data_IF_710440431922
#
_entry.id   IF_710440431922
#
_cell.length_a   1.000
_cell.length_b   1.000
_cell.length_c   1.000
_cell.angle_alpha   90.00
_cell.angle_beta   90.00
_cell.angle_gamma   90.00
#
_symmetry.space_group_name_H-M   'P 1'
#
loop_
_entity.id
_entity.type
_entity.pdbx_description
1 polymer ?
#
# COMPACT_ATOMS: atom_id res chain seq x y z
N UNK A 1 -11.47 12.31 16.45
CA UNK A 1 -13.35 12.22 16.97
C UNK A 1 -12.95 13.26 18.21
N UNK A 2 -13.93 14.06 18.20
CA UNK A 2 -14.48 15.46 19.30
C UNK A 2 -15.15 14.51 20.92
N UNK A 3 -15.29 13.20 21.26
CA UNK A 3 -15.72 12.66 22.15
C UNK A 3 -16.96 11.42 22.03
N UNK A 4 -17.29 11.00 20.82
CA UNK A 4 -17.71 10.09 20.38
C UNK A 4 -17.26 9.19 20.26
N UNK A 5 -17.57 7.57 20.07
CA UNK A 5 -17.12 6.23 20.46
C UNK A 5 -16.72 6.01 18.63
N UNK A 6 -17.03 6.63 17.36
CA UNK A 6 -16.99 5.88 16.15
C UNK A 6 -15.64 5.30 15.93
N UNK A 7 -15.55 4.92 15.23
CA UNK A 7 -14.43 3.81 14.88
C UNK A 7 -14.44 4.00 13.24
N UNK A 8 -13.72 4.08 12.64
CA UNK A 8 -13.47 4.10 10.96
C UNK A 8 -13.03 2.94 10.61
N UNK A 9 -13.17 2.02 9.66
CA UNK A 9 -12.51 0.97 8.59
C UNK A 9 -11.51 1.88 8.06
N UNK A 10 -10.36 0.96 7.80
CA UNK A 10 -9.23 1.04 6.42
C UNK A 10 -9.95 1.47 4.97
N UNK A 11 -10.33 2.03 3.91
CA UNK A 11 -10.98 1.97 2.78
C UNK A 11 -10.53 1.08 2.28
N UNK A 12 -11.57 0.52 1.50
CA UNK A 12 -11.67 -0.39 0.32
C UNK A 12 -11.84 0.19 -1.07
N UNK A 13 -10.80 -0.42 -2.45
CA UNK A 13 -11.08 0.27 -3.75
C UNK A 13 -12.70 -0.43 -3.96
N UNK A 14 -13.80 -0.19 -4.35
CA UNK A 14 -14.64 -0.82 -4.94
C UNK A 14 -15.25 -0.75 -6.62
N UNK A 15 -14.55 0.50 -6.75
CA UNK A 15 -14.12 0.51 -8.71
C UNK A 15 -12.98 1.67 -8.76
N UNK A 16 -11.83 0.63 -9.04
CA UNK A 16 -10.35 1.62 -9.52
C UNK A 16 -10.36 2.78 -10.39
N UNK A 17 -11.48 2.63 -11.28
CA UNK A 17 -11.60 3.67 -12.73
C UNK A 17 -12.12 5.15 -12.30
N UNK A 18 -12.96 5.10 -10.63
CA UNK A 18 -13.53 6.75 -10.42
C UNK A 18 -12.57 6.79 -9.04
N UNK A 19 -11.38 6.22 -8.51
CA UNK A 19 -10.29 6.60 -8.03
C UNK A 19 -9.98 8.04 -8.37
N UNK A 20 -10.44 8.93 -7.24
CA UNK A 20 -9.55 10.52 -7.62
C UNK A 20 -8.41 10.67 -7.16
N UNK A 21 -7.78 9.49 -5.93
CA UNK A 21 -6.80 9.82 -5.46
C UNK A 21 -6.59 11.08 -4.61
N UNK A 22 -8.21 12.10 -3.76
CA UNK A 22 -8.35 13.17 -3.03
C UNK A 22 -8.62 12.73 -1.57
N UNK A 23 -8.29 13.61 -1.19
CA UNK A 23 -8.48 13.47 0.33
C UNK A 23 -10.23 13.81 0.96
N UNK A 24 -10.55 13.08 1.56
CA UNK A 24 -12.12 13.38 2.10
C UNK A 24 -12.21 13.69 3.10
N UNK A 25 -13.40 13.84 3.76
CA UNK A 25 -13.62 14.38 5.31
C UNK A 25 -15.40 13.48 5.07
N UNK A 26 -15.34 12.86 6.46
CA UNK A 26 -17.00 12.68 6.72
C UNK A 26 -17.20 13.33 8.17
N UNK A 27 -18.35 14.15 7.73
CA UNK A 27 -18.84 15.12 9.15
C UNK A 27 -20.13 14.64 9.46
N UNK A 28 -20.28 14.38 11.02
CA UNK A 28 -21.02 13.77 11.48
C UNK A 28 -21.71 14.83 12.15
N UNK A 29 -23.53 15.05 12.07
CA UNK A 29 -23.92 16.04 12.91
C UNK A 29 -25.37 15.31 13.99
N UNK A 30 -25.17 15.53 14.46
CA UNK A 30 -26.43 15.07 15.66
C UNK A 30 -27.35 15.71 15.95
N UNK A 31 -28.78 15.61 15.40
CA UNK A 31 -29.61 16.77 15.83
C UNK A 31 -30.59 15.74 17.07
N UNK A 32 -31.34 16.78 17.62
CA UNK A 32 -32.14 15.93 18.83
C UNK A 32 -31.22 15.47 19.70
N UNK A 33 -32.12 15.13 20.90
CA UNK A 33 -31.84 14.56 22.51
C UNK A 33 -32.42 13.45 23.02
N UNK A 34 -31.73 12.45 23.80
CA UNK A 34 -32.07 11.21 24.14
C UNK A 34 -32.59 10.07 23.06
N UNK A 35 -33.32 9.54 23.40
CA UNK A 35 -33.78 8.65 22.08
C UNK A 35 -34.58 9.47 20.66
N UNK A 36 -34.59 10.38 20.52
CA UNK A 36 -35.26 11.02 19.27
C UNK A 36 -34.00 11.54 18.68
N UNK A 37 -32.63 11.39 19.26
CA UNK A 37 -31.59 11.58 18.82
C UNK A 37 -31.28 11.29 17.02
N UNK A 38 -31.40 12.01 15.99
CA UNK A 38 -30.77 11.24 14.86
C UNK A 38 -29.10 11.75 14.43
N UNK A 39 -28.47 11.01 13.78
CA UNK A 39 -27.02 11.42 13.40
C UNK A 39 -27.06 10.97 11.84
N UNK A 40 -26.70 12.05 11.45
CA UNK A 40 -26.53 12.35 10.00
C UNK A 40 -24.82 12.62 9.44
N UNK A 41 -24.53 11.89 8.25
CA UNK A 41 -22.95 12.08 7.94
C UNK A 41 -23.07 13.24 6.42
N UNK A 42 -22.06 13.99 6.10
CA UNK A 42 -22.20 14.35 5.22
C UNK A 42 -20.57 13.73 4.63
N UNK A 43 -20.23 13.60 3.14
CA UNK A 43 -18.85 13.32 2.52
C UNK A 43 -18.58 14.70 1.59
N UNK A 44 -17.40 15.17 2.07
CA UNK A 44 -17.00 16.45 1.08
C UNK A 44 -15.54 15.77 0.43
N UNK A 45 -15.21 16.07 -0.46
CA UNK A 45 -13.78 16.21 -1.14
C UNK A 45 -13.32 17.49 -0.43
N UNK A 46 -12.14 17.36 0.14
CA UNK A 46 -11.34 18.11 0.71
C UNK A 46 -10.16 18.92 -0.18
N UNK A 47 -9.93 18.04 -1.45
CA UNK A 47 -9.08 18.56 -2.39
C UNK A 47 -9.45 19.44 -2.95
N UNK A 48 -11.14 19.37 -3.47
CA UNK A 48 -11.59 20.03 -4.44
C UNK A 48 -12.78 21.03 -3.56
N UNK A 49 -12.69 21.11 -2.16
CA UNK A 49 -13.72 22.02 -1.31
C UNK A 49 -15.16 21.70 -2.02
N UNK A 50 -15.74 20.35 -2.08
CA UNK A 50 -16.47 20.05 -2.34
C UNK A 50 -17.87 19.00 -2.07
N UNK A 51 -18.93 19.09 -1.73
CA UNK A 51 -19.80 17.70 -1.29
C UNK A 51 -19.74 16.69 -2.28
N UNK A 52 -20.43 15.32 -1.54
CA UNK A 52 -20.62 14.48 -2.18
C UNK A 52 -22.18 14.17 -1.90
N UNK A 53 -22.89 13.70 -2.72
CA UNK A 53 -23.28 15.00 -3.71
C UNK A 53 -22.94 16.03 -3.56
N UNK A 54 -22.69 17.32 -4.85
CA UNK A 54 -23.21 18.34 -4.77
C UNK A 54 -24.28 19.12 -5.02
N UNK A 55 -25.10 19.92 -4.03
CA UNK A 55 -24.80 20.05 -3.39
C UNK A 55 -25.34 18.77 -1.85
N UNK A 56 -24.64 19.48 -1.02
CA UNK A 56 -24.65 18.25 0.37
C UNK A 56 -25.93 17.97 0.41
N UNK A 57 -26.30 16.54 0.81
CA UNK A 57 -27.76 16.21 1.33
C UNK A 57 -26.96 15.44 2.26
N UNK A 58 -27.12 15.39 3.67
CA UNK A 58 -26.95 14.91 4.83
C UNK A 58 -27.50 13.39 4.44
N UNK A 59 -27.08 12.33 5.02
CA UNK A 59 -27.55 11.26 5.12
C UNK A 59 -27.31 10.32 6.51
N UNK A 60 -28.80 9.70 6.81
CA UNK A 60 -28.77 9.24 8.13
C UNK A 60 -27.47 8.01 7.75
N UNK A 61 -27.18 7.57 9.19
CA UNK A 61 -26.28 7.41 9.96
C UNK A 61 -26.37 5.77 10.57
N UNK A 62 -26.18 4.75 10.30
CA UNK A 62 -26.20 3.60 10.74
C UNK A 62 -24.52 2.99 11.12
N UNK A 63 -24.23 2.43 12.62
CA UNK A 63 -23.37 2.11 12.20
C UNK A 63 -22.81 0.79 11.74
N UNK A 64 -21.71 0.52 10.82
CA UNK A 64 -20.85 -0.54 9.77
C UNK A 64 -21.94 -0.37 8.79
N UNK A 65 -23.03 0.47 8.50
CA UNK A 65 -22.99 0.24 7.45
C UNK A 65 -22.22 1.09 6.54
N UNK A 66 -22.08 1.02 4.95
CA UNK A 66 -21.25 1.22 4.04
C UNK A 66 -21.34 2.76 3.54
N UNK A 67 -20.12 3.55 3.43
CA UNK A 67 -20.27 4.62 2.71
C UNK A 67 -19.50 4.87 1.53
N UNK A 68 -20.18 4.74 0.82
CA UNK A 68 -19.35 4.96 -0.75
C UNK A 68 -19.49 6.04 -1.45
N UNK A 69 -18.31 6.34 -1.72
CA UNK A 69 -18.28 7.79 -3.12
C UNK A 69 -17.07 7.07 -3.74
N UNK A 70 -17.05 7.94 -5.24
CA UNK A 70 -15.82 7.86 -5.81
C UNK A 70 -14.74 6.80 -6.13
N UNK A 71 -15.58 5.54 -5.89
CA UNK A 71 -15.19 3.87 -6.00
C UNK A 71 -14.44 3.51 -5.30
N UNK A 72 -14.58 4.16 -3.76
CA UNK A 72 -14.19 3.76 -2.43
C UNK A 72 -15.17 3.70 -1.53
N UNK A 73 -14.96 2.96 -0.41
CA UNK A 73 -16.30 2.48 0.50
C UNK A 73 -15.35 2.60 1.82
N UNK A 74 -15.86 3.11 2.73
CA UNK A 74 -15.19 2.86 4.24
C UNK A 74 -16.67 2.70 5.25
N UNK A 75 -16.56 1.90 6.16
CA UNK A 75 -17.48 1.82 7.00
C UNK A 75 -17.23 2.65 8.22
N UNK A 76 -18.27 2.96 9.31
CA UNK A 76 -17.75 3.57 10.72
C UNK A 76 -18.82 2.96 11.72
N UNK A 77 -18.19 2.19 12.62
CA UNK A 77 -18.77 1.89 13.41
C UNK A 77 -18.91 2.43 14.82
N UNK A 78 -20.00 2.07 15.91
CA UNK A 78 -19.93 2.90 17.22
C UNK A 78 -20.88 4.38 17.20
N UNK A 79 -21.18 4.84 17.92
CA UNK A 79 -21.53 6.35 17.80
C UNK A 79 -20.60 7.07 17.49
N UNK A 80 -20.81 8.11 16.44
CA UNK A 80 -20.04 9.66 16.49
C UNK A 80 -20.80 10.30 17.46
N UNK A 81 -20.65 10.99 18.00
CA UNK A 81 -20.66 12.40 18.34
C UNK A 81 -21.06 13.50 17.36
N UNK A 82 -21.86 14.31 18.15
CA UNK A 82 -21.72 15.93 17.17
C UNK A 82 -20.67 16.38 16.95
N UNK A 83 -20.25 16.83 15.36
CA UNK A 83 -18.52 17.63 15.06
C UNK A 83 -17.74 16.65 14.92
N UNK A 84 -18.03 15.40 15.12
CA UNK A 84 -17.07 14.17 15.00
C UNK A 84 -16.73 14.26 13.39
N UNK A 85 -15.32 14.13 12.79
CA UNK A 85 -15.04 14.18 11.98
C UNK A 85 -14.06 13.03 11.62
N UNK A 86 -14.19 12.06 10.62
CA UNK A 86 -13.22 11.65 9.81
C UNK A 86 -12.72 11.52 8.63
N UNK A 87 -11.23 11.88 8.67
CA UNK A 87 -11.12 11.98 7.35
C UNK A 87 -10.15 10.50 6.34
N UNK A 88 -10.20 10.57 5.54
CA UNK A 88 -9.82 9.35 4.27
C UNK A 88 -8.93 10.19 3.50
N UNK A 89 -7.56 9.78 3.25
CA UNK A 89 -6.40 9.87 2.65
C UNK A 89 -6.46 8.70 1.86
N UNK A 90 -5.38 9.11 0.71
CA UNK A 90 -4.93 8.44 -0.15
C UNK A 90 -3.28 7.55 0.56
N UNK A 91 -3.06 6.54 0.34
CA UNK A 91 -2.44 5.40 1.39
C UNK A 91 -0.93 6.24 0.66
N UNK A 92 0.13 7.49 1.71
CA UNK A 92 1.48 8.08 1.48
C UNK A 92 1.87 6.49 1.74
N UNK A 93 3.19 6.39 1.12
CA UNK A 93 4.73 5.41 1.51
C UNK A 93 5.00 6.01 3.13
N UNK A 94 4.51 5.49 3.63
CA UNK A 94 5.07 5.94 5.03
C UNK A 94 5.92 4.85 5.70
N UNK A 95 6.60 5.09 6.60
CA UNK A 95 7.95 4.49 7.01
C UNK A 95 7.23 3.39 7.95
N UNK A 96 7.60 2.12 7.87
CA UNK A 96 6.98 0.91 9.03
C UNK A 96 7.58 2.22 10.65
N UNK A 97 9.08 2.61 10.08
CA UNK A 97 9.49 3.26 11.68
C UNK A 97 8.19 4.63 12.70
N UNK A 98 7.78 4.89 11.66
CA UNK A 98 6.78 6.12 11.82
C UNK A 98 5.51 5.52 12.52
N UNK A 99 5.52 4.37 11.70
CA UNK A 99 4.05 3.53 12.47
C UNK A 99 3.89 3.68 13.39
N UNK A 100 5.33 2.31 14.18
CA UNK A 100 5.87 2.15 15.13
C UNK A 100 5.76 3.03 15.98
N UNK A 101 6.28 4.36 15.49
CA UNK A 101 6.11 5.51 16.94
C UNK A 101 5.02 6.14 17.01
N UNK A 102 3.95 6.29 16.11
CA UNK A 102 3.09 6.89 16.10
C UNK A 102 2.09 5.56 16.98
N UNK A 103 2.40 4.24 16.69
CA UNK A 103 1.67 3.16 17.48
C UNK A 103 2.37 3.47 19.24
N UNK A 104 3.53 3.54 19.27
CA UNK A 104 4.03 3.58 20.90
C UNK A 104 3.29 4.93 21.31
N UNK A 105 3.12 6.36 20.58
CA UNK A 105 2.12 7.61 20.77
C UNK A 105 1.20 7.24 21.35
N UNK A 106 0.12 6.39 20.98
CA UNK A 106 -0.97 6.30 20.89
C UNK A 106 -1.73 4.58 22.15
N UNK A 107 -0.38 4.06 22.35
CA UNK A 107 -0.68 3.21 23.65
C UNK A 107 0.02 3.77 25.03
N UNK A 108 0.42 4.95 24.69
CA UNK A 108 0.91 5.85 25.78
C UNK A 108 -0.14 7.06 26.18
N UNK A 109 -1.34 6.77 25.32
CA UNK A 109 -2.37 7.53 26.02
C UNK A 109 -3.67 7.28 26.91
N UNK A 110 -3.59 7.84 27.86
CA UNK A 110 -5.00 7.15 28.80
C UNK A 110 -6.21 6.81 27.95
N UNK A 111 -6.76 6.06 28.31
CA UNK A 111 -7.35 4.72 27.67
C UNK A 111 -8.99 5.21 28.74
N UNK A 112 -9.69 6.27 28.50
CA UNK A 112 -10.77 6.70 29.85
C UNK A 112 -11.86 6.63 28.67
N UNK A 113 -12.91 6.07 29.14
CA UNK A 113 -14.13 5.86 28.64
C UNK A 113 -14.27 5.22 27.37
N UNK A 114 -15.63 5.55 26.51
CA UNK A 114 -15.61 4.90 25.02
C UNK A 114 -15.26 5.61 24.04
N UNK A 115 -14.80 6.80 24.47
CA UNK A 115 -13.99 7.45 23.63
C UNK A 115 -12.28 7.08 23.33
N UNK A 116 -11.81 7.03 24.57
CA UNK A 116 -10.60 6.30 24.63
C UNK A 116 -10.60 5.18 24.19
N UNK A 117 -11.06 4.04 24.54
CA UNK A 117 -10.90 2.76 23.63
C UNK A 117 -11.24 2.95 22.04
N UNK A 118 -11.87 3.57 21.89
CA UNK A 118 -12.55 3.94 20.17
C UNK A 118 -11.44 4.56 19.40
N UNK A 119 -10.53 5.25 20.33
CA UNK A 119 -9.00 5.92 19.67
C UNK A 119 -7.82 4.81 19.64
N UNK A 120 -8.08 4.17 21.32
CA UNK A 120 -6.85 3.11 20.86
C UNK A 120 -7.28 1.87 19.99
N UNK A 121 -8.16 1.28 19.67
CA UNK A 121 -8.92 0.31 18.58
C UNK A 121 -8.24 0.46 17.10
N UNK A 122 -8.87 2.17 16.73
CA UNK A 122 -8.55 2.72 15.74
C UNK A 122 -6.97 2.64 15.29
N UNK A 123 -6.85 3.46 16.33
CA UNK A 123 -5.00 3.43 15.97
C UNK A 123 -4.10 1.88 15.87
N UNK A 124 -4.70 0.85 16.72
CA UNK A 124 -4.17 -0.61 16.66
C UNK A 124 -4.86 -0.79 15.41
N UNK A 125 -5.93 -0.83 14.56
CA UNK A 125 -6.24 -0.98 13.51
C UNK A 125 -5.83 -0.14 12.39
N UNK A 126 -5.31 0.99 11.94
CA UNK A 126 -4.56 1.63 11.73
C UNK A 126 -3.51 0.85 11.53
N UNK A 127 -2.23 1.19 12.52
CA UNK A 127 -1.45 0.02 12.91
C UNK A 127 -1.39 -1.33 12.01
N UNK A 128 -2.23 -1.99 12.10
CA UNK A 128 -2.23 -3.19 11.39
C UNK A 128 -2.44 -3.40 10.04
N UNK A 129 -3.10 -2.47 9.69
CA UNK A 129 -3.05 -2.20 8.08
C UNK A 129 -2.22 -2.14 7.49
N UNK A 130 -1.32 -1.00 8.63
CA UNK A 130 -0.08 -0.49 7.45
C UNK A 130 0.99 -1.50 7.39
N UNK A 131 1.44 -2.05 8.98
CA UNK A 131 1.85 -3.72 8.70
C UNK A 131 1.57 -4.38 8.07
N UNK A 132 0.59 -5.22 7.46
CA UNK A 132 0.23 -5.74 6.54
C UNK A 132 0.49 -5.33 5.02
N UNK A 133 0.40 -4.20 4.52
CA UNK A 133 1.08 -3.47 3.48
C UNK A 133 2.46 -3.14 3.80
N UNK A 134 3.53 -3.07 4.62
CA UNK A 134 4.41 -2.89 4.75
C UNK A 134 5.13 -4.27 4.44
N UNK A 135 4.55 -5.57 5.07
CA UNK A 135 4.86 -6.99 4.95
C UNK A 135 4.56 -7.01 3.46
N UNK A 136 3.36 -7.00 2.68
CA UNK A 136 3.01 -7.54 1.14
C UNK A 136 4.51 -6.60 0.49
N UNK A 137 4.52 -5.11 1.14
CA UNK A 137 5.90 -4.63 0.12
C UNK A 137 7.46 -5.52 0.37
N UNK A 138 7.87 -5.76 1.45
CA UNK A 138 8.61 -6.57 1.92
C UNK A 138 8.72 -7.78 0.83
N UNK A 139 7.68 -8.18 1.34
CA UNK A 139 7.56 -9.55 -0.10
C UNK A 139 7.90 -9.83 -1.46
N UNK A 140 7.24 -8.70 -2.60
CA UNK A 140 7.43 -8.32 -3.24
C UNK A 140 8.73 -7.48 -3.38
N UNK A 141 9.90 -6.87 -2.78
CA UNK A 141 10.81 -6.47 -3.04
C UNK A 141 11.73 -7.64 -2.99
N UNK A 142 11.35 -8.39 -2.41
CA UNK A 142 12.27 -9.94 -1.86
C UNK A 142 12.38 -11.10 -2.94
N UNK A 143 11.07 -10.77 -3.93
CA UNK A 143 10.73 -11.64 -5.33
C UNK A 143 11.54 -11.17 -6.51
N UNK A 144 10.92 -9.34 -6.31
CA UNK A 144 12.15 -8.70 -7.56
C UNK A 144 13.62 -9.20 -7.46
N UNK A 145 14.50 -8.79 -6.21
CA UNK A 145 15.69 -9.15 -5.85
C UNK A 145 15.98 -10.77 -6.07
N UNK A 146 15.11 -11.72 -6.06
CA UNK A 146 15.39 -13.02 -6.24
C UNK A 146 15.49 -13.46 -7.78
N UNK A 147 14.25 -12.11 -8.71
CA UNK A 147 14.16 -12.75 -10.37
C UNK A 147 15.46 -12.11 -10.56
N UNK A 148 16.18 -10.75 -10.15
CA UNK A 148 17.18 -10.55 -10.60
C UNK A 148 18.58 -11.28 -10.21
N UNK A 149 18.76 -12.01 -9.22
CA UNK A 149 19.60 -13.03 -8.79
C UNK A 149 20.03 -13.93 -9.47
N UNK A 150 18.45 -14.50 -10.01
CA UNK A 150 18.47 -15.40 -11.29
C UNK A 150 18.56 -15.22 -12.49
N UNK A 151 18.29 -13.56 -12.64
CA UNK A 151 18.66 -13.47 -13.83
C UNK A 151 20.21 -13.07 -14.10
N UNK A 152 21.06 -12.61 -13.25
CA UNK A 152 22.69 -12.74 -13.23
C UNK A 152 23.61 -14.04 -13.11
N UNK A 153 22.69 -14.97 -12.60
CA UNK A 153 22.96 -16.44 -12.94
C UNK A 153 23.05 -17.29 -13.99
N UNK A 154 22.20 -16.44 -14.70
CA UNK A 154 21.49 -16.81 -15.96
C UNK A 154 22.68 -16.21 -16.76
N UNK A 155 23.27 -14.86 -16.99
CA UNK A 155 24.12 -14.39 -17.93
C UNK A 155 25.56 -14.51 -17.22
N UNK A 156 26.04 -15.12 -16.04
CA UNK A 156 27.19 -15.77 -15.55
C UNK A 156 27.10 -17.23 -15.94
N UNK A 157 26.28 -18.06 -16.12
CA UNK A 157 26.43 -19.32 -17.21
C UNK A 157 26.30 -18.86 -18.57
N UNK A 158 25.55 -17.69 -19.43
CA UNK A 158 26.21 -17.54 -20.95
C UNK A 158 27.31 -17.08 -21.02
N UNK A 159 28.09 -16.33 -19.86
CA UNK A 159 29.75 -15.85 -19.49
C UNK A 159 30.37 -17.11 -20.19
N UNK A 160 30.40 -18.36 -19.26
CA UNK A 160 30.85 -19.09 -19.20
C UNK A 160 31.06 -20.17 -20.65
N UNK A 161 29.73 -20.09 -21.13
CA UNK A 161 29.65 -20.76 -22.11
C UNK A 161 30.31 -20.27 -23.17
N UNK A 162 30.27 -18.70 -23.39
CA UNK A 162 30.64 -17.90 -24.13
C UNK A 162 32.89 -18.13 -24.22
N UNK A 163 32.85 -18.10 -23.14
CA UNK A 163 34.41 -18.55 -22.84
C UNK A 163 34.98 -19.91 -23.29
N UNK A 164 34.06 -20.90 -22.88
CA UNK A 164 34.71 -22.08 -23.36
C UNK A 164 34.28 -22.08 -24.83
N UNK A 165 33.42 -21.68 -25.76
CA UNK A 165 33.61 -21.33 -27.26
C UNK A 165 34.41 -20.71 -28.11
N UNK A 166 35.27 -19.59 -27.05
CA UNK A 166 36.07 -18.91 -27.35
C UNK A 166 37.31 -19.44 -27.49
N UNK A 167 37.59 -20.43 -26.14
CA UNK A 167 38.52 -21.52 -26.05
C UNK A 167 38.48 -22.28 -26.82
N UNK A 168 37.54 -23.18 -27.30
CA UNK A 168 37.41 -24.19 -28.18
C UNK A 168 38.06 -23.43 -29.81
N UNK A 169 37.33 -22.30 -29.92
CA UNK A 169 37.73 -21.80 -31.53
C UNK A 169 38.99 -21.57 -31.47
N UNK A 170 39.43 -21.08 -30.15
CA UNK A 170 41.35 -20.25 -30.76
C UNK A 170 42.04 -22.13 -30.66
N UNK A 171 42.25 -22.72 -29.82
CA UNK A 171 42.50 -24.21 -29.79
C UNK A 171 42.50 -24.65 -31.18
N UNK A 172 41.06 -24.74 -31.94
CA UNK A 172 40.55 -25.17 -33.62
C UNK A 172 41.71 -24.19 -34.53
N UNK A 173 41.75 -22.43 -34.02
CA UNK A 173 42.66 -22.03 -35.08
C UNK A 173 43.89 -22.77 -34.82
N UNK A 174 44.64 -22.49 -33.54
CA UNK A 174 45.97 -22.92 -33.55
C UNK A 174 46.34 -24.52 -34.09
N UNK A 175 45.81 -25.26 -33.72
CA UNK A 175 45.86 -26.64 -34.18
C UNK A 175 45.75 -26.78 -35.44
N UNK A 176 44.86 -25.98 -36.27
CA UNK A 176 44.85 -25.50 -37.86
C UNK A 176 46.05 -25.10 -38.20
N UNK A 177 46.65 -24.24 -37.76
CA UNK A 177 47.96 -23.50 -38.36
C UNK A 177 49.15 -24.20 -37.85
N UNK A 178 49.35 -25.39 -37.09
CA UNK A 178 50.41 -26.45 -36.87
C UNK A 178 50.20 -27.31 -38.20
N UNK A 179 49.15 -28.12 -38.68
CA UNK A 179 48.67 -28.45 -39.37
C UNK A 179 49.37 -28.22 -40.64
N UNK A 180 48.97 -26.98 -40.75
CA UNK A 180 49.83 -25.92 -42.51
C UNK A 180 51.11 -26.30 -42.46
N UNK A 181 51.51 -25.66 -41.00
CA UNK A 181 53.14 -25.45 -40.85
C UNK A 181 53.72 -27.05 -40.79
N UNK A 182 53.52 -27.74 -40.42
CA UNK A 182 53.92 -29.12 -40.83
C UNK A 182 53.63 -30.27 -41.96
N UNK A 183 52.78 -29.35 -42.43
CA UNK A 183 52.35 -30.06 -44.04
C UNK A 183 53.55 -28.97 -44.95
N UNK A 184 53.78 -27.60 -45.31
CA UNK A 184 54.44 -27.38 -45.50
C UNK A 184 56.17 -27.46 -45.19
N UNK A 185 56.50 -27.57 -44.40
CA UNK A 185 57.57 -28.07 -43.86
C UNK A 185 57.91 -29.25 -44.52
N UNK A 186 57.27 -30.37 -44.59
CA UNK A 186 57.10 -32.05 -45.02
C UNK A 186 57.48 -31.76 -46.75
N UNK A 187 56.41 -30.44 -46.96
CA UNK A 187 56.65 -29.97 -49.13
C UNK A 187 58.58 -29.69 -49.15
N UNK A 188 58.67 -29.28 -48.25
CA UNK A 188 60.05 -28.25 -48.72
C UNK A 188 61.36 -29.78 -48.46
N UNK A 189 61.02 -30.64 -47.77
CA UNK A 189 62.12 -31.77 -47.58
C UNK A 189 62.07 -32.81 -48.78
#
# INVERSE_FOLDING_TARGET
TRGGAGIISGGTVTDPTKLTGHKYSIDFQVTGTGTDAKTTYTVTDVTLGQTIPNPAVPVDYKSGDAITFDGQQVNIAGKPADLDKFTLEPSAKESIFTTITNLIGALGQPVSGDAGQARLTASLNAAHDLFDTAYDNVLSVRAEVGSRLKELDTLDSAGDDLDLQYASTLSGLQDLDMVKAISLFSQQQ
#
